data_IF_316977917730
#
_entry.id   IF_316977917730
#
_cell.length_a   1.000
_cell.length_b   1.000
_cell.length_c   1.000
_cell.angle_alpha   90.00
_cell.angle_beta   90.00
_cell.angle_gamma   90.00
#
_symmetry.space_group_name_H-M   'P 1'
#
loop_
_entity.id
_entity.type
_entity.pdbx_description
1 polymer ?
#
# COMPACT_ATOMS: atom_id res chain seq x y z
N UNK A 1 8.51 5.90 40.02
CA UNK A 1 7.89 5.55 39.06
C UNK A 1 6.86 4.57 38.98
N UNK A 2 5.78 4.69 39.30
CA UNK A 2 4.94 3.22 39.28
C UNK A 2 4.37 2.86 38.46
N UNK A 3 5.00 1.73 37.68
CA UNK A 3 4.65 0.60 36.73
C UNK A 3 3.47 0.82 36.01
N UNK A 4 2.81 1.10 35.07
CA UNK A 4 1.37 0.66 34.48
C UNK A 4 0.94 -0.77 35.39
N UNK A 5 1.61 -1.59 35.37
CA UNK A 5 0.72 -2.83 35.87
C UNK A 5 0.96 -2.58 37.44
N UNK A 6 1.51 -1.77 37.99
CA UNK A 6 1.35 -1.42 39.45
C UNK A 6 0.18 -0.96 39.97
N UNK A 7 -0.24 0.31 38.99
CA UNK A 7 -1.58 0.72 38.69
C UNK A 7 -2.47 0.28 38.71
N UNK A 8 -2.85 -0.60 37.57
CA UNK A 8 -3.95 -1.63 37.06
C UNK A 8 -3.92 -2.35 38.49
N UNK A 9 -2.77 -3.23 39.02
CA UNK A 9 -3.18 -4.10 40.19
C UNK A 9 -3.90 -3.44 41.43
N UNK A 10 -3.23 -2.14 41.93
CA UNK A 10 -3.82 -0.65 43.17
C UNK A 10 -5.25 -0.68 42.59
N UNK A 11 -5.52 -0.37 41.64
CA UNK A 11 -7.17 -0.01 40.83
C UNK A 11 -8.18 -1.12 41.02
N UNK A 12 -7.26 -2.34 40.55
CA UNK A 12 -8.62 -3.98 40.76
C UNK A 12 -8.63 -4.02 42.09
N UNK A 13 -7.79 -3.78 42.70
CA UNK A 13 -8.06 -4.15 44.33
C UNK A 13 -8.56 -3.49 45.06
N UNK A 14 -8.50 -2.34 44.56
CA UNK A 14 -9.69 -1.61 44.90
C UNK A 14 -10.88 -1.89 44.31
N UNK A 15 -11.28 -2.26 43.42
CA UNK A 15 -12.50 -2.64 42.30
C UNK A 15 -12.49 -4.13 42.74
N UNK A 16 -12.47 -5.15 43.52
CA UNK A 16 -12.64 -6.57 43.95
C UNK A 16 -12.47 -7.21 43.17
N UNK A 17 -11.24 -6.83 42.23
CA UNK A 17 -11.17 -7.29 40.39
C UNK A 17 -11.22 -7.20 39.56
N UNK A 18 -10.67 -7.19 38.25
CA UNK A 18 -11.28 -6.67 37.01
C UNK A 18 -12.47 -7.28 36.52
N UNK A 19 -13.25 -6.17 36.97
CA UNK A 19 -15.11 -6.61 35.66
C UNK A 19 -15.04 -6.12 34.27
N UNK A 20 -15.89 -6.53 33.90
CA UNK A 20 -16.39 -6.42 32.39
C UNK A 20 -16.42 -4.63 32.91
N UNK A 21 -15.93 -3.49 32.38
CA UNK A 21 -16.61 -2.26 32.56
C UNK A 21 -15.30 -1.54 33.33
N UNK A 22 -15.06 -2.09 34.70
CA UNK A 22 -14.34 -1.52 35.79
C UNK A 22 -13.37 -0.82 34.88
N UNK A 23 -12.36 0.27 35.86
CA UNK A 23 -11.64 0.89 35.55
C UNK A 23 -10.14 -0.04 35.23
N UNK A 24 -9.91 -0.97 36.14
CA UNK A 24 -8.88 -1.72 36.03
C UNK A 24 -9.29 -2.54 34.78
N UNK A 25 -9.99 -3.31 34.34
CA UNK A 25 -10.80 -3.44 32.89
C UNK A 25 -10.18 -3.07 31.70
N UNK A 26 -10.59 -1.40 31.56
CA UNK A 26 -10.24 -0.30 30.74
C UNK A 26 -8.68 0.08 30.84
N UNK A 27 -7.65 -0.07 31.89
CA UNK A 27 -6.54 0.84 31.85
C UNK A 27 -6.01 -0.77 30.91
N UNK A 28 -6.40 -2.29 31.68
CA UNK A 28 -6.06 -3.55 30.96
C UNK A 28 -5.93 -3.17 29.65
N UNK A 29 -6.96 -2.96 29.08
CA UNK A 29 -7.82 -2.75 28.04
C UNK A 29 -6.50 -1.97 26.84
N UNK A 30 -6.73 -0.77 27.23
CA UNK A 30 -5.70 0.20 26.77
C UNK A 30 -3.81 -0.26 26.36
N UNK A 31 -3.18 -1.16 27.81
CA UNK A 31 -2.27 -1.61 27.96
C UNK A 31 -1.99 -2.52 26.61
N UNK A 32 -3.55 -3.44 26.23
CA UNK A 32 -3.51 -4.59 25.62
C UNK A 32 -3.36 -4.22 24.35
N UNK A 33 -4.26 -2.95 23.60
CA UNK A 33 -4.17 -2.30 22.40
C UNK A 33 -2.56 -1.27 22.01
N UNK A 34 -2.50 -0.69 23.10
CA UNK A 34 -0.73 -0.38 22.67
C UNK A 34 0.17 -1.33 22.33
N UNK A 35 0.39 -2.65 22.94
CA UNK A 35 1.15 -3.59 22.81
C UNK A 35 0.56 -4.09 21.48
N UNK A 36 -0.68 -4.56 20.90
CA UNK A 36 -0.98 -5.34 20.17
C UNK A 36 -0.38 -3.86 18.80
N UNK A 37 -0.50 -2.67 18.83
CA UNK A 37 -0.12 -1.49 17.54
C UNK A 37 1.67 -1.94 17.76
N UNK A 38 2.22 -1.97 18.57
CA UNK A 38 3.59 -1.97 19.14
C UNK A 38 4.06 -3.08 17.89
N UNK A 39 3.52 -4.11 18.28
CA UNK A 39 3.92 -5.33 17.48
C UNK A 39 3.63 -4.88 16.47
N UNK A 40 2.48 -4.65 15.95
CA UNK A 40 1.83 -4.71 14.22
C UNK A 40 2.94 -3.78 13.72
N UNK A 41 3.13 -2.52 14.35
CA UNK A 41 4.34 -1.52 13.75
C UNK A 41 5.61 -1.97 13.46
N UNK A 42 6.07 -2.90 14.74
CA UNK A 42 7.24 -3.52 14.14
C UNK A 42 7.55 -4.26 13.23
N UNK A 43 6.35 -5.20 12.45
CA UNK A 43 6.15 -6.23 11.76
C UNK A 43 6.31 -5.35 10.53
N UNK A 44 4.90 -3.86 10.43
CA UNK A 44 4.68 -3.48 9.14
C UNK A 44 5.85 -2.82 8.78
N UNK A 45 6.28 -2.03 10.00
CA UNK A 45 7.28 -0.72 9.83
C UNK A 45 8.83 -1.72 9.55
N UNK A 46 8.98 -2.83 9.42
CA UNK A 46 10.31 -3.23 8.76
C UNK A 46 9.99 -3.80 7.55
N UNK A 47 8.63 -4.41 7.04
CA UNK A 47 7.90 -4.18 5.17
C UNK A 47 8.14 -2.93 4.97
N UNK A 48 7.78 -1.77 5.24
CA UNK A 48 7.66 -0.75 4.92
C UNK A 48 9.52 -0.30 4.39
N UNK A 49 10.43 -0.74 5.40
CA UNK A 49 11.58 -0.34 5.86
C UNK A 49 12.42 -0.70 4.59
N UNK A 50 12.72 -1.96 4.78
CA UNK A 50 13.44 -3.19 3.95
C UNK A 50 13.02 -3.85 2.91
N UNK A 51 11.70 -4.12 3.00
CA UNK A 51 10.95 -4.28 1.62
C UNK A 51 9.51 -4.27 1.81
N UNK A 52 9.81 -2.66 0.92
CA UNK A 52 8.63 -1.82 0.60
C UNK A 52 7.61 -2.51 -0.27
N UNK A 53 7.89 -3.25 -1.26
CA UNK A 53 7.29 -3.91 -2.69
C UNK A 53 6.67 -5.24 -1.73
N UNK A 54 6.95 -5.65 -0.34
CA UNK A 54 6.04 -6.99 0.00
C UNK A 54 5.26 -6.32 0.83
N UNK A 55 4.84 -5.06 1.02
CA UNK A 55 3.57 -4.53 1.36
C UNK A 55 2.41 -4.74 0.69
N UNK A 56 1.41 -5.60 1.71
CA UNK A 56 -0.09 -5.82 1.58
C UNK A 56 -1.09 -4.97 1.91
N UNK A 57 -2.26 -4.75 1.17
CA UNK A 57 -3.54 -4.16 1.74
C UNK A 57 -3.76 -5.06 2.96
N UNK A 58 -3.55 -6.37 3.31
CA UNK A 58 -3.85 -6.78 4.29
C UNK A 58 -2.94 -6.22 5.92
N UNK A 59 -1.40 -6.06 5.22
CA UNK A 59 -0.34 -5.29 6.26
C UNK A 59 -1.38 -3.97 6.64
N UNK A 60 -1.36 -3.03 5.74
CA UNK A 60 -1.85 -1.98 5.91
C UNK A 60 -3.04 -1.71 6.39
N UNK A 61 -4.33 -2.44 6.48
CA UNK A 61 -5.76 -2.86 7.39
C UNK A 61 -5.21 -3.34 8.65
N UNK A 62 -4.46 -4.02 9.23
CA UNK A 62 -3.82 -4.82 10.12
C UNK A 62 -3.46 -3.77 10.89
N UNK A 63 -2.47 -2.75 10.57
CA UNK A 63 -1.88 -1.61 10.97
C UNK A 63 -2.91 -0.49 11.59
N UNK A 64 -3.45 -0.37 10.23
CA UNK A 64 -4.58 0.98 10.70
C UNK A 64 -5.58 0.47 11.75
N UNK A 65 -6.28 -0.85 11.88
CA UNK A 65 -7.24 -1.20 12.74
C UNK A 65 -6.31 -0.95 14.32
N UNK A 66 -5.36 -1.81 14.41
CA UNK A 66 -4.70 -1.43 15.54
C UNK A 66 -4.32 0.03 16.20
N UNK A 67 -3.91 1.13 15.24
CA UNK A 67 -3.96 2.34 15.35
C UNK A 67 -5.10 3.24 15.76
N UNK A 68 -6.35 2.77 14.84
CA UNK A 68 -7.03 3.80 15.17
C UNK A 68 -8.01 2.82 16.95
N UNK A 69 -8.17 2.05 17.30
CA UNK A 69 -7.93 1.41 18.60
C UNK A 69 -7.08 2.15 19.85
N UNK A 70 -5.83 2.55 19.67
CA UNK A 70 -5.13 3.09 20.65
C UNK A 70 -5.46 4.64 20.10
N UNK A 71 -5.46 5.08 19.17
CA UNK A 71 -5.67 7.05 18.65
C UNK A 71 -7.17 6.99 18.97
N UNK A 72 -7.82 6.18 18.78
CA UNK A 72 -9.42 6.13 18.89
C UNK A 72 -9.41 7.34 17.44
N UNK A 73 -8.63 7.39 16.42
CA UNK A 73 -8.92 7.94 15.25
C UNK A 73 -9.34 7.06 14.38
N UNK A 74 -10.68 7.21 13.56
CA UNK A 74 -10.69 6.13 12.33
C UNK A 74 -9.93 6.34 11.51
N UNK A 75 -9.39 7.60 11.06
CA UNK A 75 -8.29 7.53 9.66
C UNK A 75 -7.28 7.97 10.62
N UNK A 76 -6.03 7.18 9.97
CA UNK A 76 -4.59 7.27 10.38
C UNK A 76 -4.11 9.22 9.72
N UNK A 77 -3.13 9.19 10.75
CA UNK A 77 -2.64 11.06 10.38
C UNK A 77 -1.69 10.97 9.40
N UNK A 78 -1.67 11.76 8.61
CA UNK A 78 -0.70 11.95 7.22
C UNK A 78 0.62 11.80 7.93
N UNK A 79 1.34 10.81 7.19
CA UNK A 79 3.09 10.49 7.86
C UNK A 79 3.04 9.65 8.99
N UNK A 80 1.87 9.16 9.27
CA UNK A 80 2.18 7.77 10.28
C UNK A 80 2.30 6.57 9.17
N UNK A 81 2.83 5.66 10.62
CA UNK A 81 3.22 3.96 9.77
C UNK A 81 2.06 3.65 8.84
N UNK A 82 0.64 3.54 9.38
CA UNK A 82 -0.68 3.01 8.83
C UNK A 82 -0.70 3.78 7.17
N UNK A 83 -0.72 5.31 6.95
CA UNK A 83 -0.90 5.93 6.11
C UNK A 83 0.24 5.36 5.14
N UNK A 84 1.53 5.32 4.84
CA UNK A 84 2.58 4.85 5.02
C UNK A 84 2.47 3.46 4.25
N UNK A 85 2.18 2.41 5.21
CA UNK A 85 1.27 1.09 4.85
C UNK A 85 0.48 1.23 3.68
N UNK A 86 -0.43 1.91 3.96
CA UNK A 86 -1.96 1.99 2.72
C UNK A 86 -1.04 2.21 1.17
N UNK A 87 -0.58 3.54 1.52
CA UNK A 87 0.11 3.90 0.11
C UNK A 87 1.18 2.97 -0.67
N UNK A 88 2.14 2.49 0.35
CA UNK A 88 2.60 0.97 -0.08
C UNK A 88 1.58 -0.42 -0.84
N UNK A 89 0.59 -0.34 0.02
CA UNK A 89 0.19 -1.33 -0.36
C UNK A 89 -0.87 -1.10 -1.84
N UNK A 90 -1.02 -0.10 -2.02
CA UNK A 90 -2.14 0.57 -2.99
C UNK A 90 -1.12 1.15 -4.31
N UNK A 91 -0.12 1.06 -3.73
CA UNK A 91 1.04 1.15 -4.98
C UNK A 91 1.52 -0.37 -5.52
N UNK A 92 2.05 -1.27 -4.58
CA UNK A 92 2.17 -2.85 -4.72
C UNK A 92 1.12 -3.17 -5.29
N UNK A 93 -0.28 -3.27 -4.72
CA UNK A 93 -1.59 -3.76 -5.27
C UNK A 93 -2.06 -3.22 -6.84
N UNK A 94 -1.45 -1.82 -6.97
CA UNK A 94 -2.00 -1.36 -8.43
C UNK A 94 -0.91 -2.00 -9.59
N UNK A 95 0.36 -2.46 -8.84
CA UNK A 95 1.04 -3.21 -9.48
C UNK A 95 0.42 -4.94 -9.76
N UNK A 96 -0.17 -5.66 -8.75
CA UNK A 96 -0.98 -6.65 -8.65
C UNK A 96 -2.05 -6.90 -9.17
N UNK A 97 -3.10 -5.85 -9.23
CA UNK A 97 -4.65 -5.90 -9.44
C UNK A 97 -4.61 -4.63 -10.33
N UNK A 98 -3.93 -5.36 -11.91
CA UNK A 98 -5.51 -5.43 -13.16
C UNK A 98 -6.39 -5.77 -13.04
N UNK A 99 -6.93 -6.11 -11.98
CA UNK A 99 -8.37 -6.38 -12.06
C UNK A 99 -8.84 -6.04 -10.85
N UNK A 100 -9.98 -5.51 -10.45
CA UNK A 100 -10.70 -5.55 -9.53
C UNK A 100 -10.79 -3.98 -8.52
N UNK A 101 -11.62 -3.44 -9.03
CA UNK A 101 -12.85 -2.14 -8.51
C UNK A 101 -12.18 -1.63 -7.17
N UNK A 102 -12.04 -0.33 -6.96
CA UNK A 102 -13.06 0.52 -6.50
C UNK A 102 -12.82 0.58 -4.55
N UNK A 103 -12.94 1.55 -4.35
CA UNK A 103 -13.12 2.48 -2.57
C UNK A 103 -12.28 3.02 -2.23
N UNK A 104 -11.77 3.89 -1.43
CA UNK A 104 -12.47 5.11 -0.99
C UNK A 104 -11.73 6.49 -0.39
N UNK A 105 -11.75 7.26 -0.97
CA UNK A 105 -11.32 8.83 -0.05
C UNK A 105 -10.10 9.50 0.22
N UNK A 106 -10.74 10.99 -0.52
CA UNK A 106 -10.22 11.86 -0.71
C UNK A 106 -9.56 13.60 -1.20
N UNK A 107 -10.89 13.70 -1.50
CA UNK A 107 -10.34 15.53 -1.57
C UNK A 107 -9.73 15.93 -2.97
N UNK A 108 -9.37 15.37 -4.33
CA UNK A 108 -9.55 16.32 -5.38
C UNK A 108 -10.51 15.69 -6.49
N UNK A 109 -11.13 15.86 -7.25
CA UNK A 109 -11.98 15.14 -8.18
C UNK A 109 -11.48 13.87 -8.80
N UNK A 110 -11.99 12.53 -7.94
CA UNK A 110 -11.59 11.70 -7.68
C UNK A 110 -11.23 10.91 -9.18
N UNK A 111 -11.60 11.85 -10.18
CA UNK A 111 -11.83 11.18 -11.91
C UNK A 111 -10.33 11.70 -12.14
N UNK A 112 -10.31 13.79 -11.81
CA UNK A 112 -8.47 13.88 -11.91
C UNK A 112 -7.71 13.06 -11.57
N UNK A 113 -7.97 13.05 -10.22
CA UNK A 113 -6.56 11.75 -9.39
C UNK A 113 -6.28 10.36 -9.84
N UNK A 114 -7.35 10.01 -10.30
CA UNK A 114 -7.13 8.90 -11.28
C UNK A 114 -6.89 8.72 -12.58
N UNK A 115 -6.89 9.82 -13.24
CA UNK A 115 -6.76 10.27 -14.30
C UNK A 115 -5.18 10.51 -14.46
N UNK A 116 -5.02 11.49 -13.26
CA UNK A 116 -3.28 11.98 -13.07
C UNK A 116 -2.44 10.43 -12.70
N UNK A 117 -2.92 9.52 -11.68
CA UNK A 117 -2.12 8.75 -11.16
C UNK A 117 -1.79 7.59 -12.48
N UNK A 118 -3.30 7.32 -13.81
CA UNK A 118 -2.98 6.36 -14.74
C UNK A 118 -2.09 7.06 -15.89
N UNK A 119 -1.67 8.60 -15.83
CA UNK A 119 -0.69 9.17 -16.77
C UNK A 119 0.61 9.23 -16.29
N UNK A 120 0.83 9.30 -14.80
CA UNK A 120 2.08 8.87 -14.34
C UNK A 120 2.80 7.44 -14.10
N UNK A 121 1.60 6.58 -13.92
CA UNK A 121 1.56 5.23 -14.13
C UNK A 121 2.36 5.03 -15.55
N UNK A 122 2.00 5.48 -16.57
CA UNK A 122 2.20 5.50 -18.07
C UNK A 122 3.42 5.51 -18.18
N UNK A 123 3.51 6.61 -17.95
CA UNK A 123 5.07 8.07 -17.95
C UNK A 123 6.53 6.90 -17.59
N UNK A 124 5.88 6.45 -16.16
CA UNK A 124 6.90 5.74 -15.50
C UNK A 124 7.28 4.61 -16.13
N UNK A 125 6.36 4.00 -16.64
CA UNK A 125 6.40 2.47 -17.67
C UNK A 125 7.15 2.62 -18.57
N UNK A 126 6.78 3.63 -19.16
CA UNK A 126 7.29 3.63 -20.49
C UNK A 126 8.83 4.54 -20.79
N UNK A 127 9.03 5.35 -19.68
CA UNK A 127 10.92 5.68 -19.32
C UNK A 127 11.47 4.22 -18.98
N UNK A 128 11.26 3.57 -18.29
CA UNK A 128 11.81 2.04 -18.04
C UNK A 128 11.64 1.11 -19.07
N UNK A 129 10.71 1.32 -20.10
CA UNK A 129 10.70 0.03 -21.16
C UNK A 129 11.63 1.07 -22.22
N UNK A 130 11.29 2.19 -22.42
CA UNK A 130 12.11 2.87 -23.37
C UNK A 130 13.79 3.11 -23.86
N UNK A 131 14.17 3.18 -22.11
CA UNK A 131 15.27 3.27 -21.98
C UNK A 131 16.34 1.66 -22.10
N UNK A 132 15.12 0.88 -21.60
CA UNK A 132 15.65 -0.84 -21.94
C UNK A 132 15.54 -0.90 -23.75
N UNK A 133 14.46 -0.79 -24.61
CA UNK A 133 14.29 -0.64 -25.84
C UNK A 133 15.39 0.24 -26.89
N UNK A 134 16.36 0.98 -25.97
CA UNK A 134 16.73 1.92 -26.06
C UNK A 134 18.98 1.63 -25.98
N UNK A 135 18.75 0.56 -25.27
CA UNK A 135 20.08 -0.23 -24.37
C UNK A 135 20.42 -1.21 -24.75
N UNK A 136 19.11 -2.35 -24.79
CA UNK A 136 19.26 -3.48 -24.67
C UNK A 136 17.98 -4.18 -25.27
N UNK A 137 17.82 -3.51 -26.63
CA UNK A 137 16.26 -3.79 -27.68
C UNK A 137 16.23 -5.66 -27.49
N UNK A 138 17.28 -6.90 -27.15
CA UNK A 138 16.61 -7.82 -27.52
C UNK A 138 16.09 -8.59 -26.21
N UNK A 139 15.94 -7.72 -24.87
CA UNK A 139 15.38 -7.81 -23.49
C UNK A 139 14.08 -7.41 -23.08
N UNK A 140 13.78 -6.59 -23.85
CA UNK A 140 12.01 -6.28 -23.90
C UNK A 140 11.11 -6.93 -24.55
N UNK A 141 10.83 -7.85 -23.39
CA UNK A 141 9.28 -8.90 -23.10
C UNK A 141 8.00 -8.29 -23.12
N UNK A 142 7.59 -9.66 -23.85
CA UNK A 142 5.97 -9.06 -23.96
C UNK A 142 5.24 -9.18 -22.67
N UNK A 143 5.43 -9.21 -21.55
CA UNK A 143 4.74 -8.70 -20.56
C UNK A 143 4.97 -7.20 -20.57
N UNK A 144 5.87 -6.67 -20.60
CA UNK A 144 6.07 -5.64 -20.83
C UNK A 144 5.62 -4.57 -22.15
N UNK A 145 5.68 -5.41 -22.93
CA UNK A 145 4.79 -4.27 -24.22
C UNK A 145 3.87 -4.59 -23.69
N UNK A 146 2.50 -5.75 -23.23
CA UNK A 146 1.77 -6.00 -22.78
C UNK A 146 0.84 -4.70 -21.88
N UNK A 147 1.94 -4.29 -20.87
CA UNK A 147 1.89 -3.63 -19.95
C UNK A 147 1.82 -1.79 -20.13
N UNK A 148 2.61 -1.56 -21.16
CA UNK A 148 2.87 -0.57 -21.92
C UNK A 148 1.30 -0.28 -22.70
N UNK A 149 1.05 -1.31 -22.94
CA UNK A 149 -0.62 -1.29 -24.31
C UNK A 149 -1.71 -0.92 -22.64
N UNK A 150 -1.41 -1.72 -21.92
CA UNK A 150 -2.44 -1.82 -20.99
C UNK A 150 -2.45 0.02 -20.36
N UNK A 151 -1.67 0.23 -19.94
CA UNK A 151 -0.93 1.68 -19.54
C UNK A 151 -1.89 2.76 -20.25
N UNK A 152 -1.35 2.81 -21.66
CA UNK A 152 -2.04 4.12 -22.62
C UNK A 152 -3.16 3.80 -22.78
N UNK A 153 -3.77 2.60 -22.70
CA UNK A 153 -5.41 2.21 -22.84
C UNK A 153 -6.25 3.13 -21.65
N UNK A 154 -5.47 3.07 -20.25
CA UNK A 154 -6.03 3.44 -19.80
C UNK A 154 -6.11 4.94 -18.97
N UNK A 155 -4.88 5.41 -19.58
CA UNK A 155 -4.36 6.74 -19.54
C UNK A 155 -5.04 7.60 -20.19
N UNK A 156 -5.11 7.48 -21.97
CA UNK A 156 -5.65 7.86 -22.76
C UNK A 156 -6.90 7.08 -23.51
N UNK A 157 -7.21 5.94 -22.97
CA UNK A 157 -8.44 5.33 -23.86
C UNK A 157 -7.82 5.07 -25.41
N UNK A 158 -7.08 4.92 -25.87
CA UNK A 158 -6.36 4.67 -26.98
C UNK A 158 -5.44 4.34 -26.86
N UNK A 159 -4.68 3.73 -27.92
CA UNK A 159 -3.25 3.14 -28.09
C UNK A 159 -2.38 4.19 -29.50
N UNK A 160 -1.49 4.61 -29.31
CA UNK A 160 -0.84 5.27 -30.16
C UNK A 160 0.11 4.58 -31.43
N UNK A 161 -0.29 4.31 -32.53
CA UNK A 161 0.30 4.08 -33.52
C UNK A 161 1.74 4.23 -33.72
N UNK A 162 2.46 3.75 -33.40
CA UNK A 162 4.01 3.76 -33.12
C UNK A 162 4.29 4.59 -31.87
N UNK A 163 4.15 4.66 -31.05
CA UNK A 163 3.69 4.97 -29.84
C UNK A 163 5.03 3.92 -29.32
N UNK A 164 5.40 4.37 -28.01
CA UNK A 164 6.58 3.39 -27.13
C UNK A 164 5.83 1.84 -27.15
N UNK A 165 4.23 1.87 -26.60
CA UNK A 165 3.56 0.71 -26.38
C UNK A 165 3.52 -0.21 -27.85
N UNK A 166 3.51 0.20 -28.66
CA UNK A 166 3.04 -0.09 -29.97
C UNK A 166 4.94 -0.53 -30.44
N UNK A 167 6.07 -0.23 -30.20
CA UNK A 167 7.28 -0.14 -30.36
C UNK A 167 7.94 -1.66 -29.55
N UNK A 168 7.71 -1.47 -28.22
CA UNK A 168 7.63 -2.31 -27.33
C UNK A 168 7.13 -3.97 -27.77
N UNK A 169 5.59 -3.73 -27.90
CA UNK A 169 5.09 -5.17 -29.02
C UNK A 169 6.06 -5.62 -30.10
N UNK A 170 6.20 -4.53 -30.66
CA UNK A 170 6.63 -4.90 -31.78
C UNK A 170 8.56 -5.83 -31.58
N UNK A 171 8.76 -5.16 -30.82
CA UNK A 171 10.64 -5.64 -29.84
C UNK A 171 10.54 -6.30 -29.71
N UNK A 172 8.82 -6.49 -28.59
CA UNK A 172 9.01 -8.20 -27.41
C UNK A 172 8.00 -9.41 -28.83
N UNK A 173 7.74 -9.03 -30.03
CA UNK A 173 7.35 -10.04 -30.78
C UNK A 173 8.50 -10.73 -31.73
N UNK A 174 9.55 -9.20 -32.34
CA UNK A 174 10.48 -10.01 -32.72
C UNK A 174 11.26 -10.80 -32.14
N UNK A 175 11.69 -10.54 -30.51
CA UNK A 175 12.43 -11.07 -29.60
C UNK A 175 12.10 -12.58 -29.44
N UNK A 176 11.17 -12.69 -29.21
CA UNK A 176 10.11 -13.96 -29.23
C UNK A 176 10.07 -14.98 -30.07
N UNK A 177 10.46 -14.65 -31.41
CA UNK A 177 10.40 -15.46 -32.30
C UNK A 177 11.88 -15.82 -32.61
N UNK A 178 12.89 -14.54 -32.09
CA UNK A 178 14.55 -15.05 -32.13
C UNK A 178 15.13 -15.89 -30.98
N UNK A 179 14.06 -16.02 -30.06
CA UNK A 179 14.55 -17.36 -29.13
C UNK A 179 13.87 -18.38 -29.02
#
# INVERSE_FOLDING_TARGET
MSSAGQVISETAKQEGGPQKGSASAQMQSEVVRQRNFEQAAAVVGSKVQNAPESVTSEDAAHIHSREAKVTGVANPAKGSLSSQAESLAAANEGRSNNGAVNATGASSNPTEQAQQDRMQNFEHASKQVASKMANNPEQVTKEEGDLLHSREQRAFGTTSKGGVASQAQSLAAENEKAA
#
